data_IF_529124841684
#
_entry.id   IF_529124841684
#
_cell.length_a   1.000
_cell.length_b   1.000
_cell.length_c   1.000
_cell.angle_alpha   90.00
_cell.angle_beta   90.00
_cell.angle_gamma   90.00
#
_symmetry.space_group_name_H-M   'P 1'
#
loop_
_entity.id
_entity.type
_entity.pdbx_description
1 polymer ?
#
# COMPACT_ATOMS: atom_id res chain seq x y z
N UNK A 1 -16.90 21.65 -18.15
CA UNK A 1 -16.88 20.80 -16.53
C UNK A 1 -18.39 21.43 -16.17
N UNK A 2 -18.85 20.38 -16.14
CA UNK A 2 -20.38 20.74 -15.50
C UNK A 2 -20.19 21.98 -13.92
N UNK A 3 -21.31 22.49 -13.70
CA UNK A 3 -21.74 23.18 -12.53
C UNK A 3 -21.57 22.44 -11.20
N UNK A 4 -22.33 21.46 -11.57
CA UNK A 4 -22.32 20.32 -10.29
C UNK A 4 -20.90 20.00 -9.62
N UNK A 5 -20.58 19.34 -10.64
CA UNK A 5 -18.97 18.71 -11.06
C UNK A 5 -17.94 19.69 -9.73
N UNK A 6 -17.96 20.99 -10.36
CA UNK A 6 -17.41 21.66 -9.80
C UNK A 6 -17.27 22.28 -7.99
N UNK A 7 -18.56 22.58 -7.95
CA UNK A 7 -19.31 22.52 -6.54
C UNK A 7 -19.09 21.37 -5.58
N UNK A 8 -18.73 20.11 -6.33
CA UNK A 8 -18.50 18.83 -5.42
C UNK A 8 -16.74 18.61 -5.20
N UNK A 9 -16.56 19.16 -6.51
CA UNK A 9 -14.81 19.05 -6.46
C UNK A 9 -14.33 20.47 -5.32
N UNK A 10 -15.04 21.56 -5.42
CA UNK A 10 -14.51 22.71 -3.95
C UNK A 10 -14.97 22.41 -2.52
N UNK A 11 -16.21 21.22 -2.55
CA UNK A 11 -16.74 20.52 -1.19
C UNK A 11 -15.27 19.40 -1.22
N UNK A 12 -15.18 18.90 -1.98
CA UNK A 12 -14.05 17.64 -1.57
C UNK A 12 -12.67 18.21 -0.90
N UNK A 13 -12.22 19.24 -2.27
CA UNK A 13 -11.20 20.18 -1.88
C UNK A 13 -11.25 20.70 -0.08
N UNK A 14 -11.59 22.02 -0.20
CA UNK A 14 -12.17 22.41 1.43
C UNK A 14 -12.27 21.34 2.30
N UNK A 15 -12.26 20.11 2.57
CA UNK A 15 -12.38 19.07 3.88
C UNK A 15 -10.86 17.77 3.47
N UNK A 16 -10.25 18.59 2.39
CA UNK A 16 -8.56 18.19 2.20
C UNK A 16 -8.49 16.55 2.11
N UNK A 17 -9.49 15.94 0.95
CA UNK A 17 -9.91 14.72 0.47
C UNK A 17 -8.16 14.75 -0.13
N UNK A 18 -7.66 13.48 0.06
CA UNK A 18 -6.81 12.81 -0.97
C UNK A 18 -7.25 13.14 -2.56
N UNK A 19 -6.32 13.22 -3.35
CA UNK A 19 -6.48 13.58 -5.23
C UNK A 19 -7.11 12.13 -5.17
N UNK A 20 -7.05 11.20 -5.24
CA UNK A 20 -7.17 9.73 -5.48
C UNK A 20 -8.55 9.58 -4.92
N UNK A 21 -8.76 10.31 -3.63
CA UNK A 21 -10.63 10.08 -3.31
C UNK A 21 -11.55 10.46 -4.14
N UNK A 22 -11.18 12.04 -4.44
CA UNK A 22 -11.48 13.00 -4.88
C UNK A 22 -11.99 12.30 -6.31
N UNK A 23 -11.08 11.96 -7.29
CA UNK A 23 -11.23 11.52 -8.59
C UNK A 23 -12.14 10.31 -8.59
N UNK A 24 -12.13 9.11 -7.57
CA UNK A 24 -13.12 8.14 -7.01
C UNK A 24 -14.35 8.70 -6.73
N UNK A 25 -14.72 9.58 -6.11
CA UNK A 25 -16.04 10.52 -5.77
C UNK A 25 -16.63 11.15 -7.54
N UNK A 26 -15.72 11.66 -7.68
CA UNK A 26 -16.13 12.34 -9.09
C UNK A 26 -16.81 11.49 -10.20
N UNK A 27 -15.48 10.53 -10.35
CA UNK A 27 -16.19 9.21 -11.23
C UNK A 27 -17.25 8.63 -10.73
N UNK A 28 -17.66 8.03 -9.99
CA UNK A 28 -18.90 7.51 -8.86
C UNK A 28 -20.18 8.64 -9.57
N UNK A 29 -20.11 9.53 -9.40
CA UNK A 29 -21.44 10.69 -10.03
C UNK A 29 -21.22 10.71 -11.12
N UNK A 30 -20.62 10.70 -12.14
CA UNK A 30 -20.36 10.42 -13.22
C UNK A 30 -21.02 9.37 -14.25
N UNK A 31 -20.74 8.06 -13.81
CA UNK A 31 -20.65 6.99 -13.94
C UNK A 31 -22.14 6.61 -13.66
N UNK A 32 -22.72 7.31 -12.24
CA UNK A 32 -24.20 7.01 -12.14
C UNK A 32 -25.13 7.99 -13.20
N UNK A 33 -24.49 8.96 -13.64
CA UNK A 33 -25.61 10.09 -14.33
C UNK A 33 -25.42 9.19 -15.31
N UNK A 34 -24.12 8.83 -16.40
CA UNK A 34 -23.98 8.23 -17.85
C UNK A 34 -25.34 7.01 -17.82
N UNK A 35 -25.25 6.07 -16.75
CA UNK A 35 -26.47 4.97 -16.71
C UNK A 35 -27.40 5.72 -17.03
N UNK A 36 -27.91 6.30 -16.32
CA UNK A 36 -29.67 6.89 -16.87
C UNK A 36 -29.56 8.09 -17.73
N UNK A 37 -28.36 8.43 -18.19
CA UNK A 37 -28.20 9.80 -19.73
C UNK A 37 -29.45 10.75 -18.77
N UNK A 38 -29.03 11.04 -17.48
CA UNK A 38 -29.32 12.66 -16.91
C UNK A 38 -28.69 13.28 -15.90
N UNK A 39 -28.99 14.41 -15.86
CA UNK A 39 -28.23 15.13 -14.82
C UNK A 39 -28.19 14.48 -13.28
N UNK A 40 -27.12 14.01 -12.61
CA UNK A 40 -27.25 13.70 -11.36
C UNK A 40 -28.16 14.25 -9.98
N UNK A 41 -28.46 15.79 -10.37
CA UNK A 41 -29.22 16.16 -9.80
C UNK A 41 -31.04 16.04 -9.84
N UNK A 42 -31.21 15.48 -10.87
CA UNK A 42 -32.53 15.23 -11.73
C UNK A 42 -32.46 14.06 -11.13
N UNK A 43 -31.93 13.20 -10.63
CA UNK A 43 -31.85 11.59 -9.85
C UNK A 43 -32.58 11.37 -8.64
N UNK A 44 -32.96 10.46 -8.37
CA UNK A 44 -34.37 10.24 -7.40
C UNK A 44 -33.46 9.26 -6.25
N UNK A 45 -34.24 9.06 -5.51
CA UNK A 45 -34.54 7.41 -4.33
C UNK A 45 -34.16 6.45 -5.15
N UNK A 46 -35.28 5.97 -5.67
CA UNK A 46 -35.52 5.09 -7.37
C UNK A 46 -34.08 4.69 -8.00
N UNK A 47 -34.05 5.74 -8.61
CA UNK A 47 -32.79 5.64 -9.14
C UNK A 47 -31.27 5.12 -9.06
N UNK A 48 -31.61 5.59 -7.27
CA UNK A 48 -29.73 5.37 -6.56
C UNK A 48 -30.18 3.78 -5.94
N UNK A 49 -31.35 3.48 -5.79
CA UNK A 49 -31.90 1.94 -5.46
C UNK A 49 -31.39 1.25 -6.57
N UNK A 50 -31.77 1.25 -8.08
CA UNK A 50 -31.78 0.73 -9.06
C UNK A 50 -29.87 0.23 -9.22
N UNK A 51 -29.51 1.72 -9.36
CA UNK A 51 -27.73 1.59 -9.89
C UNK A 51 -27.50 0.94 -8.77
N UNK A 52 -27.62 1.04 -7.21
CA UNK A 52 -27.10 0.01 -6.39
C UNK A 52 -27.35 -1.76 -6.85
N UNK A 53 -27.98 -1.78 -7.64
CA UNK A 53 -28.43 -3.38 -7.94
C UNK A 53 -28.11 -3.95 -8.81
N UNK A 54 -27.56 -3.06 -10.14
CA UNK A 54 -26.91 -2.90 -11.28
C UNK A 54 -25.59 -3.07 -10.82
N UNK A 55 -25.26 -2.28 -10.26
CA UNK A 55 -23.73 -2.47 -10.03
C UNK A 55 -23.31 -3.78 -9.33
N UNK A 56 -24.65 -4.22 -8.53
CA UNK A 56 -24.24 -5.91 -7.92
C UNK A 56 -24.48 -6.72 -8.25
N UNK A 57 -25.62 -6.76 -9.42
CA UNK A 57 -26.09 -8.19 -10.09
C UNK A 57 -25.74 -7.98 -11.38
N UNK A 58 -25.90 -7.07 -12.31
CA UNK A 58 -25.42 -6.32 -13.89
C UNK A 58 -24.35 -6.53 -13.85
N UNK A 59 -23.47 -5.42 -13.19
CA UNK A 59 -21.60 -5.58 -13.10
C UNK A 59 -21.39 -6.38 -11.89
N UNK A 60 -21.47 -7.04 -11.58
CA UNK A 60 -20.94 -8.19 -10.80
C UNK A 60 -19.90 -7.07 -10.00
N UNK A 61 -19.98 -5.95 -9.38
CA UNK A 61 -19.09 -5.70 -8.77
C UNK A 61 -18.81 -5.98 -7.46
N UNK A 62 -17.31 -6.84 -6.87
CA UNK A 62 -16.72 -6.86 -5.54
C UNK A 62 -17.98 -6.11 -4.42
N UNK A 63 -18.49 -6.13 -3.47
CA UNK A 63 -19.35 -5.42 -2.14
C UNK A 63 -17.79 -4.28 -1.30
N UNK A 64 -16.98 -4.37 -2.05
CA UNK A 64 -16.07 -3.37 -1.24
C UNK A 64 -16.17 -2.39 -2.21
N UNK A 65 -16.10 -3.00 -3.88
CA UNK A 65 -15.91 -1.34 -5.11
C UNK A 65 -17.21 -0.68 -4.88
N UNK A 66 -18.64 -1.27 -4.92
CA UNK A 66 -19.86 -0.89 -5.09
C UNK A 66 -19.90 0.21 -3.58
N UNK A 67 -19.42 -0.55 -2.32
CA UNK A 67 -19.15 0.75 -1.34
C UNK A 67 -18.68 2.04 -1.77
N UNK A 68 -17.20 1.81 -2.43
CA UNK A 68 -16.67 2.88 -3.08
C UNK A 68 -17.85 3.71 -4.01
N UNK A 69 -18.48 3.25 -4.60
CA UNK A 69 -19.81 4.16 -5.53
C UNK A 69 -20.28 4.49 -4.68
N UNK A 70 -21.45 4.21 -3.43
CA UNK A 70 -21.82 4.52 -2.77
C UNK A 70 -21.05 5.82 -1.79
N UNK A 71 -20.39 6.07 -1.58
CA UNK A 71 -19.51 6.49 -0.48
C UNK A 71 -19.82 7.70 -1.17
N UNK A 72 -19.26 8.19 -2.72
CA UNK A 72 -19.19 8.68 -3.55
C UNK A 72 -20.42 9.66 -3.57
N UNK A 73 -21.76 8.94 -3.87
CA UNK A 73 -23.10 9.08 -4.21
C UNK A 73 -23.41 10.10 -2.68
N UNK A 74 -23.31 9.28 -1.75
CA UNK A 74 -24.04 9.49 -0.64
C UNK A 74 -23.01 11.02 0.11
N UNK A 75 -21.61 11.21 -0.67
CA UNK A 75 -21.18 12.59 -0.45
C UNK A 75 -21.68 13.86 -1.70
N UNK A 76 -22.25 13.34 -2.51
CA UNK A 76 -22.87 13.87 -3.50
C UNK A 76 -23.76 14.17 -3.46
N UNK A 77 -25.15 13.35 -3.02
CA UNK A 77 -26.57 13.65 -2.46
C UNK A 77 -26.46 14.80 -1.09
N UNK A 78 -25.50 14.14 0.08
CA UNK A 78 -25.51 14.71 0.99
C UNK A 78 -24.61 15.83 1.73
N UNK A 79 -23.60 16.21 0.70
CA UNK A 79 -22.61 17.34 0.87
C UNK A 79 -22.64 18.42 -0.07
N UNK A 80 -23.05 18.00 -1.47
CA UNK A 80 -23.01 19.00 -2.80
C UNK A 80 -24.36 19.04 -2.57
N UNK A 81 -25.65 18.61 -3.00
CA UNK A 81 -27.23 19.06 -2.98
C UNK A 81 -27.43 19.05 -1.83
N UNK A 82 -27.32 18.69 -0.67
CA UNK A 82 -27.56 18.95 0.89
C UNK A 82 -29.12 18.66 1.06
N UNK A 83 -29.39 17.48 0.15
CA UNK A 83 -30.39 16.24 0.68
C UNK A 83 -29.92 15.13 1.46
N UNK A 84 -29.67 15.58 2.93
CA UNK A 84 -29.77 14.52 4.06
C UNK A 84 -30.36 13.01 4.43
N UNK A 85 -31.59 13.66 3.90
CA UNK A 85 -33.38 12.43 3.45
C UNK A 85 -32.58 11.41 3.22
N UNK A 86 -32.03 11.47 1.87
CA UNK A 86 -31.53 10.20 0.91
C UNK A 86 -30.38 9.14 1.76
N UNK A 87 -30.02 9.61 2.99
CA UNK A 87 -29.28 8.96 3.74
C UNK A 87 -29.03 7.34 3.70
N UNK A 88 -30.76 7.43 4.44
CA UNK A 88 -30.83 5.84 4.40
C UNK A 88 -31.31 5.17 3.58
N UNK A 89 -31.40 5.72 2.35
CA UNK A 89 -32.18 5.06 0.32
C UNK A 89 -30.65 4.82 -0.05
N UNK A 90 -29.38 5.13 0.55
CA UNK A 90 -28.46 4.29 -0.03
C UNK A 90 -26.96 3.86 1.17
N UNK A 91 -27.56 2.49 1.42
CA UNK A 91 -27.39 1.63 2.74
C UNK A 91 -25.72 0.97 2.29
N UNK A 92 -24.91 1.08 2.88
CA UNK A 92 -23.69 0.44 2.60
C UNK A 92 -23.50 -1.25 2.57
N UNK A 93 -23.39 -1.93 1.36
CA UNK A 93 -23.60 -3.01 1.06
C UNK A 93 -22.66 -3.92 2.07
N UNK A 94 -23.32 -5.31 2.76
CA UNK A 94 -22.11 -5.92 3.57
C UNK A 94 -20.89 -5.84 3.20
N UNK A 95 -19.69 -6.02 3.12
CA UNK A 95 -18.94 -6.34 3.11
C UNK A 95 -18.21 -7.82 4.04
N UNK A 96 -18.18 -9.00 3.25
CA UNK A 96 -17.68 -10.12 3.84
C UNK A 96 -16.35 -9.94 4.05
N UNK A 97 -15.94 -10.30 5.52
CA UNK A 97 -14.53 -10.33 6.35
C UNK A 97 -13.98 -11.76 5.96
N UNK A 98 -13.02 -11.37 5.09
CA UNK A 98 -12.20 -12.47 4.42
C UNK A 98 -11.03 -12.60 5.83
N UNK A 99 -10.31 -13.47 6.25
CA UNK A 99 -8.70 -13.70 6.69
C UNK A 99 -8.01 -13.34 5.76
N UNK A 100 -6.65 -12.35 6.71
CA UNK A 100 -5.74 -12.24 5.06
C UNK A 100 -5.21 -13.53 4.95
N UNK A 101 -5.01 -13.84 3.87
CA UNK A 101 -3.89 -15.06 3.36
C UNK A 101 -2.43 -14.40 4.23
N UNK A 102 -1.95 -15.16 4.34
CA UNK A 102 -0.08 -14.86 5.47
C UNK A 102 0.59 -15.88 4.68
N UNK A 103 1.69 -15.60 4.14
CA UNK A 103 2.85 -16.39 3.76
C UNK A 103 3.61 -16.83 5.35
N UNK A 104 4.07 -18.00 5.29
CA UNK A 104 5.23 -18.58 6.29
C UNK A 104 6.48 -17.61 6.25
N UNK A 105 7.01 -18.08 6.88
CA UNK A 105 8.72 -17.67 7.28
C UNK A 105 9.64 -18.32 5.87
N UNK A 106 9.47 -19.38 5.77
CA UNK A 106 10.11 -20.21 4.77
C UNK A 106 9.25 -19.91 3.57
N UNK A 107 8.01 -19.73 3.20
CA UNK A 107 7.66 -19.20 2.18
C UNK A 107 8.17 -18.18 2.04
N UNK A 108 8.36 -16.78 2.54
CA UNK A 108 9.00 -15.63 2.63
C UNK A 108 10.45 -15.22 2.01
N UNK A 109 10.77 -16.38 2.75
CA UNK A 109 12.55 -17.07 2.51
C UNK A 109 12.54 -17.33 0.97
N UNK A 110 12.07 -18.60 0.26
CA UNK A 110 11.76 -18.16 -0.97
C UNK A 110 11.28 -17.74 -2.00
N UNK A 111 10.76 -16.42 -1.38
CA UNK A 111 10.09 -15.77 -2.33
C UNK A 111 11.13 -14.84 -2.46
N UNK A 112 12.25 -14.21 -1.33
CA UNK A 112 12.97 -13.27 -1.28
C UNK A 112 14.31 -14.03 -2.34
N UNK A 113 14.79 -15.42 -2.40
CA UNK A 113 15.75 -16.17 -2.93
C UNK A 113 15.27 -16.34 -4.35
N UNK A 114 13.54 -16.37 -4.80
CA UNK A 114 13.64 -16.22 -5.99
C UNK A 114 13.37 -14.77 -6.51
N UNK A 115 14.27 -13.79 -6.01
CA UNK A 115 13.90 -12.63 -6.95
C UNK A 115 14.90 -12.51 -8.28
N UNK A 116 14.22 -11.84 -9.21
CA UNK A 116 15.18 -11.84 -10.23
C UNK A 116 16.19 -10.86 -10.61
N UNK A 117 16.78 -10.58 -9.76
CA UNK A 117 17.96 -9.30 -9.89
C UNK A 117 17.75 -8.29 -8.33
N UNK A 118 18.85 -7.97 -8.07
CA UNK A 118 19.02 -7.36 -7.25
C UNK A 118 18.61 -5.93 -6.84
N UNK A 119 18.26 -5.36 -7.82
CA UNK A 119 16.91 -4.21 -7.33
C UNK A 119 15.10 -4.72 -6.70
N UNK A 120 15.02 -6.28 -7.26
CA UNK A 120 13.33 -6.91 -6.78
C UNK A 120 13.95 -7.50 -5.49
N UNK A 121 15.10 -8.39 -5.11
CA UNK A 121 15.68 -8.57 -3.64
C UNK A 121 15.36 -7.43 -2.83
N UNK A 122 16.32 -6.34 -2.91
CA UNK A 122 15.51 -5.22 -2.38
C UNK A 122 14.49 -4.70 -1.85
N UNK A 123 13.91 -5.13 -2.62
CA UNK A 123 12.50 -4.38 -2.91
C UNK A 123 11.53 -5.32 -2.05
N UNK A 124 12.22 -6.72 -1.94
CA UNK A 124 11.19 -7.54 -0.96
C UNK A 124 11.53 -7.71 0.26
N UNK A 125 12.98 -7.27 0.53
CA UNK A 125 13.67 -6.94 1.75
C UNK A 125 13.03 -5.77 2.50
N UNK A 126 13.40 -5.04 1.93
CA UNK A 126 12.32 -3.79 2.41
C UNK A 126 11.10 -3.68 2.98
N UNK A 127 10.22 -4.59 2.17
CA UNK A 127 8.81 -4.49 2.24
C UNK A 127 8.43 -5.02 3.02
N UNK A 128 9.09 -6.09 3.44
CA UNK A 128 9.19 -7.86 4.97
C UNK A 128 9.47 -7.48 5.99
N UNK A 129 10.85 -6.68 6.21
CA UNK A 129 11.61 -5.99 7.02
C UNK A 129 10.79 -4.76 7.59
N UNK A 130 10.30 -3.77 7.15
CA UNK A 130 10.41 -2.49 7.56
C UNK A 130 8.18 -2.12 7.59
N UNK A 131 7.89 -3.48 6.67
CA UNK A 131 6.39 -3.17 7.01
C UNK A 131 5.48 -1.93 6.36
N UNK A 132 6.37 -1.41 5.07
CA UNK A 132 6.15 0.06 4.55
C UNK A 132 5.20 -0.29 3.57
N UNK A 133 4.34 0.89 3.59
CA UNK A 133 3.11 0.79 2.19
C UNK A 133 3.85 1.02 0.67
N UNK A 134 3.49 0.24 -0.40
CA UNK A 134 3.46 0.65 -1.76
C UNK A 134 4.12 1.94 -1.99
N UNK A 135 3.36 3.14 -1.57
CA UNK A 135 3.63 4.35 -2.03
C UNK A 135 4.94 4.76 -1.08
N UNK A 136 5.02 4.60 0.16
CA UNK A 136 6.06 4.42 1.21
C UNK A 136 7.37 4.49 0.37
N UNK A 137 7.69 2.67 0.15
CA UNK A 137 8.47 2.31 -0.24
C UNK A 137 8.99 3.21 -1.71
N UNK A 138 8.46 3.70 -2.08
CA UNK A 138 8.59 4.05 -3.70
C UNK A 138 9.22 5.27 -3.81
N UNK A 139 8.51 5.87 -2.80
CA UNK A 139 9.26 7.18 -2.08
C UNK A 139 10.20 7.69 -1.31
N UNK A 140 11.09 6.11 -1.01
CA UNK A 140 12.16 6.27 -0.34
C UNK A 140 12.98 7.12 -0.73
N UNK A 141 14.01 7.70 0.23
CA UNK A 141 14.96 8.32 -0.64
C UNK A 141 16.48 8.15 0.35
N UNK A 142 17.38 7.98 -0.51
CA UNK A 142 18.69 7.28 -0.11
C UNK A 142 18.95 7.99 1.56
N UNK A 143 18.73 9.50 1.54
CA UNK A 143 18.75 10.36 2.86
C UNK A 143 18.30 9.88 3.82
N UNK A 144 17.28 9.03 3.43
CA UNK A 144 15.79 8.62 4.83
C UNK A 144 16.45 7.41 5.40
N UNK A 145 17.88 6.80 4.48
CA UNK A 145 18.63 6.09 5.41
C UNK A 145 19.38 5.91 6.58
N UNK A 146 19.20 5.99 7.89
CA UNK A 146 20.19 6.67 9.27
C UNK A 146 21.28 4.94 8.86
N UNK A 147 22.40 4.30 8.78
CA UNK A 147 22.93 3.66 8.96
C UNK A 147 23.63 3.69 9.98
N UNK A 148 24.32 5.14 11.26
CA UNK A 148 24.41 5.53 12.44
C UNK A 148 23.43 4.88 13.47
N UNK A 149 22.59 5.41 13.14
CA UNK A 149 21.13 5.09 14.12
C UNK A 149 20.41 4.24 13.95
N UNK A 150 20.69 3.52 12.81
CA UNK A 150 20.28 1.98 12.58
C UNK A 150 18.49 2.20 12.53
N UNK A 151 18.01 3.52 11.36
CA UNK A 151 16.86 3.59 11.32
C UNK A 151 16.40 4.11 9.86
N UNK A 152 15.26 3.87 9.21
CA UNK A 152 14.56 4.22 8.22
C UNK A 152 13.44 5.00 8.51
N UNK A 153 13.48 6.50 7.96
CA UNK A 153 12.60 7.64 7.78
C UNK A 153 11.63 7.57 7.19
N UNK A 154 10.33 6.95 7.52
CA UNK A 154 9.37 7.08 6.37
C UNK A 154 8.63 8.25 6.33
N UNK A 155 8.53 9.02 5.38
CA UNK A 155 8.28 10.70 5.69
C UNK A 155 6.70 10.31 5.17
N UNK A 156 5.69 11.34 4.97
CA UNK A 156 4.69 11.24 4.65
C UNK A 156 3.61 9.80 4.48
N UNK A 157 3.23 9.66 5.84
CA UNK A 157 2.71 8.15 6.08
C UNK A 157 1.27 8.35 6.25
N UNK A 158 0.54 7.26 6.27
CA UNK A 158 -0.83 7.96 6.31
C UNK A 158 -1.37 8.87 7.18
N UNK A 159 -1.99 9.57 6.61
CA UNK A 159 -2.48 10.94 7.56
C UNK A 159 -1.67 12.49 7.38
N UNK A 160 -0.28 11.74 6.78
CA UNK A 160 0.69 12.95 7.03
C UNK A 160 1.77 12.40 7.81
N UNK A 161 1.89 11.18 8.30
CA UNK A 161 2.47 11.74 9.59
C UNK A 161 3.46 10.76 9.35
N UNK A 162 4.70 10.92 9.57
CA UNK A 162 6.27 10.70 9.88
C UNK A 162 6.44 9.44 10.90
N UNK A 163 6.97 8.36 10.44
CA UNK A 163 7.91 7.66 11.68
C UNK A 163 8.95 7.04 10.78
N UNK A 164 9.26 6.60 12.05
CA UNK A 164 10.69 5.74 12.01
C UNK A 164 10.57 3.93 12.21
N UNK A 165 11.30 3.24 11.49
CA UNK A 165 11.00 2.18 11.10
C UNK A 165 12.74 1.61 11.87
N UNK A 166 12.83 0.71 12.47
CA UNK A 166 14.09 0.18 12.43
C UNK A 166 14.65 -0.50 10.75
N UNK A 167 16.46 -0.58 11.37
CA UNK A 167 17.27 -0.92 10.47
C UNK A 167 17.69 -2.40 10.25
N UNK A 168 17.29 -3.67 10.33
CA UNK A 168 17.98 -4.82 10.44
C UNK A 168 19.56 -4.62 9.92
N UNK A 169 20.78 -5.52 10.68
CA UNK A 169 22.10 -4.91 10.17
C UNK A 169 21.84 -6.14 8.47
N UNK A 170 21.33 -7.08 8.09
CA UNK A 170 20.89 -8.05 6.73
C UNK A 170 20.44 -6.74 5.99
N UNK A 171 19.58 -6.12 6.66
CA UNK A 171 18.52 -5.14 5.21
C UNK A 171 19.90 -4.23 5.20
N UNK A 172 20.46 -3.48 6.01
CA UNK A 172 21.64 -2.49 6.05
C UNK A 172 22.55 -3.28 4.81
N UNK A 173 23.34 -4.27 4.83
CA UNK A 173 24.54 -5.17 3.64
C UNK A 173 23.85 -5.06 2.56
N UNK A 174 22.51 -5.46 2.31
CA UNK A 174 21.69 -5.87 1.02
C UNK A 174 21.61 -4.22 0.92
N UNK A 175 21.27 -3.09 1.17
CA UNK A 175 20.53 -1.67 0.50
C UNK A 175 22.20 -1.64 0.30
N UNK A 176 23.12 -1.43 0.43
CA UNK A 176 24.97 -0.71 0.83
C UNK A 176 25.48 -2.01 -0.48
N UNK A 177 24.81 -3.25 -1.00
CA UNK A 177 25.08 -4.11 -2.03
C UNK A 177 24.43 -2.99 -3.27
N UNK A 178 23.07 -3.69 -3.40
CA UNK A 178 22.37 -2.38 -4.15
C UNK A 178 22.94 -1.26 -4.70
N UNK A 179 23.24 -0.41 -3.41
CA UNK A 179 23.60 1.43 -3.58
C UNK A 179 24.94 1.32 -4.70
N UNK A 180 25.90 0.15 -3.70
CA UNK A 180 27.29 -0.22 -4.95
C UNK A 180 26.99 -0.55 -6.12
N UNK A 181 26.19 -1.09 -6.15
CA UNK A 181 25.13 -1.40 -8.16
C UNK A 181 24.52 -0.31 -9.19
N UNK A 182 23.34 0.14 -7.81
CA UNK A 182 22.70 1.13 -8.75
C UNK A 182 23.02 2.45 -8.60
N UNK A 183 23.80 2.73 -7.61
CA UNK A 183 24.25 4.19 -7.40
C UNK A 183 22.90 5.30 -7.57
N UNK A 184 21.91 5.05 -6.66
CA UNK A 184 20.96 5.93 -6.76
C UNK A 184 21.07 7.06 -6.12
N UNK A 185 20.59 8.23 -6.71
CA UNK A 185 21.24 9.65 -6.64
C UNK A 185 20.16 10.50 -5.05
N UNK A 186 18.97 10.21 -5.82
CA UNK A 186 17.67 10.88 -5.20
C UNK A 186 16.71 9.82 -4.51
N UNK A 187 16.31 9.01 -5.39
CA UNK A 187 15.40 8.20 -5.14
C UNK A 187 16.08 6.58 -4.48
N UNK A 188 15.95 5.45 -3.82
CA UNK A 188 16.83 4.23 -3.31
C UNK A 188 16.18 3.52 -4.70
N UNK A 189 14.50 3.83 -4.84
CA UNK A 189 14.52 3.30 -6.66
C UNK A 189 14.22 3.94 -7.13
N UNK A 190 15.23 4.04 -8.37
CA UNK A 190 14.83 5.19 -9.53
C UNK A 190 14.21 4.09 -10.40
N UNK A 191 13.14 5.47 -11.35
CA UNK A 191 12.91 4.81 -12.18
C UNK A 191 13.01 4.82 -13.37
N UNK A 192 13.14 4.09 -14.11
CA UNK A 192 13.51 4.38 -15.96
C UNK A 192 12.23 5.17 -16.86
N UNK A 193 12.41 5.85 -17.43
CA UNK A 193 12.10 6.29 -19.09
C UNK A 193 13.03 6.20 -19.98
N UNK A 194 12.12 5.47 -21.26
CA UNK A 194 13.01 5.21 -22.68
C UNK A 194 14.20 4.12 -22.25
N UNK A 195 14.44 3.01 -21.16
CA UNK A 195 15.58 2.48 -20.94
C UNK A 195 16.68 3.68 -20.10
N UNK A 196 16.66 5.08 -19.69
CA UNK A 196 17.28 5.63 -18.96
C UNK A 196 17.22 6.07 -18.10
N UNK A 197 17.88 6.10 -16.35
CA UNK A 197 17.68 6.34 -15.39
C UNK A 197 16.62 7.78 -15.39
N UNK A 198 15.83 7.68 -14.88
CA UNK A 198 14.99 8.65 -14.84
C UNK A 198 14.81 9.15 -12.99
N UNK A 199 15.26 10.62 -12.84
CA UNK A 199 15.05 11.15 -11.62
C UNK A 199 13.39 11.37 -11.04
N UNK A 200 13.18 9.87 -10.72
CA UNK A 200 11.68 10.25 -10.67
C UNK A 200 11.21 8.06 -10.43
N UNK A 201 10.76 8.43 -9.21
CA UNK A 201 10.29 6.89 -8.37
C UNK A 201 10.11 5.58 -9.08
N UNK A 202 10.06 4.79 -8.90
CA UNK A 202 9.73 3.50 -9.91
C UNK A 202 8.01 3.52 -9.11
N UNK A 203 7.32 2.74 -10.48
CA UNK A 203 5.55 3.12 -10.49
C UNK A 203 5.46 2.12 -9.69
N UNK A 204 4.04 2.20 -9.11
CA UNK A 204 3.68 0.82 -8.52
C UNK A 204 3.25 -0.43 -9.30
N UNK A 205 3.14 -0.90 -10.89
CA UNK A 205 3.70 -1.97 -11.61
C UNK A 205 4.75 -2.52 -11.14
N UNK A 206 5.72 -1.82 -11.10
CA UNK A 206 7.54 -2.43 -11.00
C UNK A 206 7.70 -3.04 -9.82
N UNK A 207 6.58 -2.68 -8.27
CA UNK A 207 7.17 -3.10 -7.22
C UNK A 207 5.69 -4.61 -7.51
N UNK A 208 4.43 -4.52 -8.16
CA UNK A 208 3.94 -5.48 -8.39
C UNK A 208 4.50 -6.51 -9.36
N UNK A 209 5.01 -6.56 -10.42
CA UNK A 209 5.55 -6.93 -10.91
C UNK A 209 6.98 -7.61 -10.39
N UNK A 210 7.30 -7.31 -9.40
CA UNK A 210 8.54 -8.00 -8.04
C UNK A 210 7.71 -9.07 -7.35
N UNK A 211 7.23 -8.47 -7.50
CA UNK A 211 6.20 -9.69 -5.97
C UNK A 211 5.78 -10.75 -7.11
N UNK A 212 4.90 -10.32 -7.55
CA UNK A 212 4.34 -11.32 -8.44
C UNK A 212 5.29 -12.39 -9.58
N UNK A 213 6.29 -11.97 -10.09
CA UNK A 213 7.34 -12.82 -10.68
C UNK A 213 8.28 -13.71 -9.93
N UNK A 214 8.56 -12.94 -8.31
CA UNK A 214 9.38 -13.56 -7.15
C UNK A 214 7.90 -14.58 -6.85
N UNK A 215 6.88 -14.56 -6.83
CA UNK A 215 6.00 -15.79 -6.11
C UNK A 215 5.78 -16.83 -7.23
N UNK A 216 5.93 -16.32 -8.28
CA UNK A 216 6.03 -17.33 -9.86
C UNK A 216 6.95 -18.60 -9.88
N UNK A 217 7.83 -17.87 -9.59
CA UNK A 217 9.85 -18.28 -9.49
C UNK A 217 9.58 -19.05 -8.32
N UNK A 218 9.16 -19.09 -6.83
CA UNK A 218 9.45 -19.80 -5.32
C UNK A 218 8.57 -20.31 -5.68
N UNK A 219 7.47 -20.71 -6.20
CA UNK A 219 6.31 -21.79 -6.80
C UNK A 219 5.28 -21.07 -5.68
N UNK A 220 5.20 -20.28 -5.35
CA UNK A 220 4.32 -20.10 -4.29
C UNK A 220 2.64 -20.06 -5.13
N UNK A 221 1.63 -20.70 -4.87
CA UNK A 221 0.26 -20.62 -5.31
C UNK A 221 -0.79 -19.58 -4.75
N UNK A 222 -0.12 -19.14 -3.64
CA UNK A 222 -0.85 -17.20 -2.83
C UNK A 222 -0.49 -16.45 -3.94
N UNK A 223 -1.44 -15.32 -3.84
CA UNK A 223 -1.19 -14.20 -4.70
C UNK A 223 -0.63 -13.52 -3.65
N UNK A 224 1.06 -12.87 -3.81
CA UNK A 224 1.31 -12.17 -3.04
C UNK A 224 1.70 -10.62 -3.56
N UNK A 225 1.60 -9.66 -2.88
CA UNK A 225 1.68 -8.54 -3.19
C UNK A 225 2.07 -7.89 -1.91
N UNK A 226 2.29 -6.28 -1.94
CA UNK A 226 3.39 -5.50 -1.04
C UNK A 226 2.76 -5.40 -0.20
N UNK A 227 1.13 -5.08 -0.14
CA UNK A 227 0.05 -5.20 1.59
C UNK A 227 0.40 -6.71 2.00
N UNK A 228 0.50 -8.04 1.48
CA UNK A 228 0.27 -8.89 1.74
C UNK A 228 1.96 -9.23 2.89
N UNK A 229 3.13 -8.96 2.45
CA UNK A 229 4.29 -8.72 3.10
C UNK A 229 4.38 -7.55 4.10
N UNK A 230 3.51 -6.83 4.15
CA UNK A 230 2.65 -5.82 5.56
C UNK A 230 2.24 -6.07 6.24
N UNK A 231 1.16 -7.40 6.15
CA UNK A 231 0.89 -8.40 7.20
C UNK A 231 1.39 -8.56 7.92
N UNK A 232 2.58 -8.94 7.46
CA UNK A 232 3.59 -9.70 8.62
C UNK A 232 4.05 -9.15 9.76
N UNK A 233 4.12 -7.69 9.71
CA UNK A 233 4.95 -6.68 10.55
C UNK A 233 4.13 -6.82 12.12
N UNK A 234 2.85 -6.59 11.86
CA UNK A 234 2.01 -6.96 13.18
C UNK A 234 2.33 -7.69 13.91
N UNK A 235 3.04 -8.64 13.94
CA UNK A 235 3.04 -10.27 14.67
C UNK A 235 4.29 -10.11 15.38
N UNK A 236 5.48 -9.38 14.91
CA UNK A 236 6.06 -8.68 15.76
C UNK A 236 6.31 -7.76 16.60
N UNK A 237 5.42 -7.09 16.42
CA UNK A 237 5.52 -5.82 17.18
C UNK A 237 4.22 -5.64 18.14
N UNK A 238 3.06 -6.62 18.16
CA UNK A 238 1.82 -7.03 18.81
C UNK A 238 2.27 -7.27 20.23
N UNK A 239 3.86 -8.21 20.65
CA UNK A 239 4.12 -8.06 22.10
C UNK A 239 4.45 -6.82 22.51
N UNK A 240 4.29 -5.58 22.07
CA UNK A 240 5.41 -4.45 22.92
C UNK A 240 3.82 -3.25 22.38
N UNK A 241 3.07 -3.42 23.14
CA UNK A 241 2.07 -2.11 22.81
C UNK A 241 1.47 -1.56 24.24
N UNK A 242 2.57 -0.87 25.37
CA UNK A 242 2.64 -0.47 26.25
C UNK A 242 3.07 0.21 26.65
N UNK A 243 3.10 1.56 26.47
CA UNK A 243 3.89 2.97 27.01
C UNK A 243 4.83 3.06 25.90
N UNK A 244 4.24 4.38 25.22
CA UNK A 244 4.92 5.60 24.23
C UNK A 244 6.33 5.69 24.94
N UNK A 245 6.59 5.83 25.25
CA UNK A 245 7.79 6.45 25.98
C UNK A 245 9.03 5.55 26.62
N UNK A 246 8.79 4.74 26.50
CA UNK A 246 10.30 3.55 26.96
C UNK A 246 10.90 2.89 25.81
N UNK A 247 10.61 2.72 24.36
CA UNK A 247 10.95 2.35 23.46
C UNK A 247 12.55 2.63 22.92
N UNK A 248 13.09 3.82 23.65
CA UNK A 248 14.59 4.37 23.13
C UNK A 248 15.55 4.03 24.11
N UNK A 249 15.40 2.78 24.70
CA UNK A 249 16.20 2.07 25.21
C UNK A 249 17.85 1.92 24.01
N UNK A 250 18.81 1.37 24.43
CA UNK A 250 19.86 1.10 23.08
C UNK A 250 19.61 -0.40 23.79
N UNK A 251 19.48 -1.22 21.97
CA UNK A 251 19.27 -2.33 22.27
C UNK A 251 20.58 -3.56 22.98
N UNK A 252 21.11 -3.11 23.90
CA UNK A 252 21.85 -3.65 24.87
C UNK A 252 21.28 -4.96 25.17
N UNK A 253 20.23 -4.62 26.00
CA UNK A 253 19.46 -5.33 27.17
C UNK A 253 18.40 -6.31 26.90
N UNK A 254 17.92 -6.36 25.29
CA UNK A 254 16.66 -7.21 25.02
C UNK A 254 17.48 -8.46 24.65
N UNK A 255 17.64 -9.30 25.30
CA UNK A 255 18.01 -10.65 24.83
C UNK A 255 17.03 -11.40 24.26
N UNK A 256 17.15 -12.14 23.18
CA UNK A 256 16.51 -13.46 22.77
C UNK A 256 15.30 -12.80 21.35
N UNK A 257 14.71 -12.01 21.58
CA UNK A 257 12.97 -11.86 20.76
C UNK A 257 13.84 -11.11 19.56
N UNK A 258 15.33 -10.87 19.10
CA UNK A 258 15.78 -10.60 17.62
C UNK A 258 16.24 -11.72 17.21
N UNK A 259 16.70 -12.56 17.61
CA UNK A 259 17.39 -14.05 16.77
C UNK A 259 16.41 -13.97 15.97
N UNK A 260 15.04 -14.68 15.74
CA UNK A 260 13.72 -15.07 14.82
C UNK A 260 14.17 -13.89 13.39
N UNK A 261 14.47 -12.80 13.37
CA UNK A 261 15.04 -11.86 12.31
C UNK A 261 16.35 -12.35 11.29
N UNK A 262 17.36 -12.92 12.15
CA UNK A 262 18.38 -13.72 12.17
C UNK A 262 18.94 -14.96 11.57
N UNK A 263 18.16 -15.64 11.82
CA UNK A 263 18.05 -17.36 11.22
C UNK A 263 17.50 -17.42 10.34
N UNK A 264 16.90 -16.67 9.33
CA UNK A 264 15.91 -16.91 8.16
C UNK A 264 16.94 -16.56 6.84
N UNK A 265 17.84 -16.03 6.82
CA UNK A 265 18.39 -15.68 5.82
C UNK A 265 20.21 -15.99 5.70
N UNK A 266 20.06 -16.98 6.58
CA UNK A 266 21.56 -17.89 6.41
C UNK A 266 21.81 -18.65 4.97
N UNK A 267 22.27 -18.23 3.74
CA UNK A 267 23.07 -18.94 3.00
C UNK A 267 24.10 -19.33 3.60
N UNK A 268 23.69 -21.11 3.16
CA UNK A 268 25.25 -21.70 3.79
C UNK A 268 26.30 -21.25 2.94
N UNK A 269 27.35 -20.79 3.56
CA UNK A 269 28.41 -21.01 3.34
C UNK A 269 29.35 -22.22 2.85
N UNK A 270 29.45 -22.42 1.63
CA UNK A 270 29.50 -23.15 0.84
C UNK A 270 31.42 -23.95 1.79
N UNK A 271 31.74 -23.98 2.57
CA UNK A 271 33.07 -24.59 2.68
C UNK A 271 33.67 -25.56 1.40
N UNK A 272 33.97 -24.95 0.61
CA UNK A 272 34.85 -25.41 -0.41
C UNK A 272 36.02 -26.85 0.41
N UNK A 273 35.98 -27.36 -0.43
CA UNK A 273 37.39 -28.84 0.12
C UNK A 273 38.69 -28.38 0.61
N UNK A 274 39.34 -28.88 1.88
CA UNK A 274 41.00 -28.60 1.69
C UNK A 274 41.40 -29.77 1.31
#
# INVERSE_FOLDING_TARGET
MTHLRKIMLEELQRRNYAATTIDYYLRAVEDFAKHFGKPPDRLNREHLREYQAYLLRERKLEPRTVKLHVSGLRFFFVKTLKRSYLLDDIPYPKVPRRLPIILSVEEVGRLIDAARNLMDRTLLMVLYSTGMRNRELRNLQVKDIDSKAMLIHIQHGKGGRDRYVPLSPKLLETLREYWRWMKPKTWLFPGTVDGWRADKPITPKVVWDACQSAAERAGLEKHVSAHLLRHYVPFLTMSCNRSRAQYFRPLQEAGNDIVFVHSIIRVPVETGPS
#
